data_IF_439375157987
#
_entry.id   IF_439375157987
#
_cell.length_a   1.000
_cell.length_b   1.000
_cell.length_c   1.000
_cell.angle_alpha   90.00
_cell.angle_beta   90.00
_cell.angle_gamma   90.00
#
_symmetry.space_group_name_H-M   'P 1'
#
loop_
_entity.id
_entity.type
_entity.pdbx_description
1 polymer ?
#
# COMPACT_ATOMS: atom_id res chain seq x y z
N UNK A 1 15.11 5.30 15.49
CA UNK A 1 16.53 5.86 14.73
C UNK A 1 16.61 5.30 13.39
N UNK A 2 16.58 3.37 13.33
CA UNK A 2 16.99 2.91 12.37
C UNK A 2 16.05 2.76 11.51
N UNK A 3 14.71 2.64 11.51
CA UNK A 3 13.37 2.59 10.89
C UNK A 3 13.32 4.09 9.51
N UNK A 4 14.24 4.78 10.28
CA UNK A 4 14.17 5.94 9.32
C UNK A 4 15.44 6.38 8.87
N UNK A 5 16.37 5.35 9.00
CA UNK A 5 17.51 5.09 8.00
C UNK A 5 17.34 4.06 7.11
N UNK A 6 16.65 3.11 7.34
CA UNK A 6 16.14 1.65 6.16
C UNK A 6 15.12 2.41 5.17
N UNK A 7 14.35 3.69 5.95
CA UNK A 7 13.59 4.38 4.78
C UNK A 7 14.33 5.00 3.66
N UNK A 8 15.12 6.16 4.38
CA UNK A 8 16.04 6.72 3.96
C UNK A 8 17.35 5.75 2.82
N UNK A 9 17.55 4.67 3.03
CA UNK A 9 18.23 3.70 2.36
C UNK A 9 17.47 3.24 1.23
N UNK A 10 16.11 2.76 1.01
CA UNK A 10 15.14 2.34 0.22
C UNK A 10 14.75 3.98 -0.73
N UNK A 11 15.13 4.92 0.10
CA UNK A 11 14.45 5.79 -1.27
C UNK A 11 13.31 6.25 -1.22
N UNK A 12 12.40 5.94 -0.32
CA UNK A 12 10.72 6.05 0.22
C UNK A 12 10.38 7.48 0.18
N UNK A 13 11.41 8.37 0.72
CA UNK A 13 11.32 9.94 0.17
C UNK A 13 11.45 10.81 -1.06
N UNK A 14 11.72 10.09 -1.85
CA UNK A 14 11.56 10.08 -3.23
C UNK A 14 10.24 10.02 -3.51
N UNK A 15 9.55 10.59 -4.50
CA UNK A 15 7.99 10.95 -5.16
C UNK A 15 8.66 10.97 -6.39
N UNK A 16 7.99 11.79 -7.33
CA UNK A 16 7.63 11.70 -8.75
C UNK A 16 7.33 13.28 -8.71
N UNK A 17 7.23 13.67 -10.05
CA UNK A 17 7.50 15.18 -10.78
C UNK A 17 6.05 15.78 -10.91
N UNK A 18 5.19 14.55 -10.82
CA UNK A 18 3.44 15.21 -10.40
C UNK A 18 2.94 14.57 -9.47
N UNK A 19 1.94 15.90 -8.69
CA UNK A 19 1.51 15.58 -7.74
C UNK A 19 0.31 15.91 -7.30
N UNK A 20 -0.85 15.47 -6.67
CA UNK A 20 -2.04 15.30 -7.00
C UNK A 20 -2.08 16.73 -5.82
N UNK A 21 -3.04 17.46 -6.15
CA UNK A 21 -3.55 18.30 -4.79
C UNK A 21 -3.72 18.09 -3.56
N UNK A 22 -4.51 17.15 -3.68
CA UNK A 22 -4.60 16.17 -2.30
C UNK A 22 -3.30 15.47 -1.62
N UNK A 23 -2.29 15.13 -2.07
CA UNK A 23 -1.05 14.94 -1.73
C UNK A 23 -0.25 15.91 -1.36
N UNK A 24 -0.59 17.14 -1.94
CA UNK A 24 0.20 18.35 -1.68
C UNK A 24 1.09 18.51 -0.08
N UNK A 25 0.06 18.33 1.10
CA UNK A 25 0.38 17.98 2.16
C UNK A 25 1.21 16.98 2.88
N UNK A 26 1.43 16.26 2.22
CA UNK A 26 2.90 15.35 2.27
C UNK A 26 4.19 15.59 2.36
N UNK A 27 3.73 16.77 0.76
CA UNK A 27 5.00 17.12 0.29
C UNK A 27 6.04 17.98 1.14
N UNK A 28 7.59 17.37 1.60
CA UNK A 28 8.18 18.76 2.40
C UNK A 28 8.68 19.73 1.31
N UNK A 29 9.47 19.56 0.06
CA UNK A 29 10.06 20.51 -0.61
C UNK A 29 10.03 19.90 -1.96
N UNK A 30 10.35 20.56 -3.04
CA UNK A 30 10.95 20.23 -4.54
C UNK A 30 12.31 20.25 -4.78
N UNK A 31 13.06 19.10 -5.38
CA UNK A 31 14.30 19.32 -5.54
C UNK A 31 14.33 20.62 -7.35
N UNK A 32 15.41 20.90 -7.74
CA UNK A 32 15.73 21.55 -8.87
C UNK A 32 14.80 20.54 -10.37
N UNK A 33 15.71 19.65 -10.04
CA UNK A 33 15.15 18.36 -11.08
C UNK A 33 13.36 18.49 -11.82
N UNK A 34 12.78 19.07 -10.19
CA UNK A 34 11.41 18.83 -10.11
C UNK A 34 10.50 17.74 -9.22
N UNK A 35 11.50 16.93 -8.89
CA UNK A 35 10.91 15.54 -7.70
C UNK A 35 10.40 16.26 -6.55
N UNK A 36 9.43 16.00 -6.25
CA UNK A 36 9.08 16.27 -5.01
C UNK A 36 9.25 15.04 -3.97
N UNK A 37 10.21 15.61 -3.03
CA UNK A 37 11.05 15.11 -1.86
C UNK A 37 9.16 14.64 -0.69
N UNK A 38 8.85 13.33 -0.47
CA UNK A 38 7.75 13.27 1.07
C UNK A 38 8.68 13.34 2.53
N UNK A 39 7.64 14.19 3.10
CA UNK A 39 7.96 14.34 4.71
C UNK A 39 7.84 13.15 5.31
N UNK A 40 8.92 12.60 5.85
CA UNK A 40 9.32 11.40 6.49
C UNK A 40 8.47 10.95 7.92
N UNK A 41 8.37 11.89 8.67
CA UNK A 41 7.80 12.05 9.05
C UNK A 41 5.87 12.09 9.80
N UNK A 42 5.69 12.83 8.39
CA UNK A 42 4.24 12.59 8.32
C UNK A 42 4.02 10.98 7.68
N UNK A 43 4.79 10.64 6.89
CA UNK A 43 4.37 8.85 6.35
C UNK A 43 4.76 8.52 7.48
N UNK A 44 5.90 8.31 8.71
CA UNK A 44 5.33 7.38 9.41
C UNK A 44 4.34 7.71 10.66
N UNK A 45 3.65 8.70 10.64
CA UNK A 45 2.20 8.87 11.29
C UNK A 45 1.53 8.49 10.78
N UNK A 46 1.03 8.38 9.77
CA UNK A 46 0.57 7.43 8.58
C UNK A 46 0.08 6.13 8.93
N UNK A 47 1.81 5.39 8.60
CA UNK A 47 2.30 3.84 8.69
C UNK A 47 1.26 3.27 10.07
N UNK A 48 1.80 4.06 11.54
CA UNK A 48 1.37 4.11 12.44
C UNK A 48 -0.41 3.81 12.56
N UNK A 49 -0.76 4.54 11.97
CA UNK A 49 -2.11 4.98 11.91
C UNK A 49 -2.77 3.71 11.41
N UNK A 50 -2.11 2.83 9.51
CA UNK A 50 -2.24 2.25 9.12
C UNK A 50 -2.37 0.76 9.96
N UNK A 51 -1.28 0.71 10.85
CA UNK A 51 -1.04 -0.53 11.56
C UNK A 51 -1.79 -0.83 12.54
N UNK A 52 -2.35 0.50 13.07
CA UNK A 52 -3.49 -0.04 13.89
C UNK A 52 -4.80 0.15 13.26
N UNK A 53 -5.27 -0.01 12.07
CA UNK A 53 -6.20 -0.15 11.82
C UNK A 53 -6.05 -1.56 10.92
N UNK A 54 -5.23 -2.22 10.91
CA UNK A 54 -4.89 -3.82 10.08
C UNK A 54 -5.02 -4.63 11.79
N UNK A 55 -4.52 -4.36 12.86
CA UNK A 55 -4.72 -4.87 14.60
C UNK A 55 -5.97 -4.89 14.72
N UNK A 56 -6.69 -3.95 14.65
CA UNK A 56 -8.23 -4.04 15.01
C UNK A 56 -9.10 -5.10 14.19
N UNK A 57 -8.79 -6.01 13.29
CA UNK A 57 -9.17 -6.12 12.48
C UNK A 57 -8.71 -8.35 13.26
N UNK A 58 -10.03 -8.73 13.89
CA UNK A 58 -9.83 -10.22 14.46
C UNK A 58 -9.89 -11.45 13.36
N UNK A 59 -9.80 -11.38 12.45
CA UNK A 59 -9.37 -12.28 11.28
C UNK A 59 -9.14 -11.80 10.76
N UNK A 60 -7.12 -12.28 10.48
CA UNK A 60 -6.27 -11.78 9.55
C UNK A 60 -6.53 -12.14 8.05
N UNK A 61 -7.21 -13.61 7.98
CA UNK A 61 -7.25 -13.48 6.42
C UNK A 61 -8.77 -12.76 5.63
N UNK A 62 -9.12 -12.14 6.66
CA UNK A 62 -10.43 -11.03 6.06
C UNK A 62 -9.38 -9.57 5.32
N UNK A 63 -8.04 -9.94 5.51
CA UNK A 63 -6.95 -8.87 4.76
C UNK A 63 -6.63 -9.28 3.53
N UNK A 64 -6.91 -8.49 2.43
CA UNK A 64 -6.80 -8.46 1.24
C UNK A 64 -5.56 -7.23 1.04
N UNK A 65 -4.09 -8.48 0.26
CA UNK A 65 -3.02 -6.96 -0.08
C UNK A 65 -3.09 -7.25 -1.49
N UNK A 66 -3.00 -6.29 -2.48
CA UNK A 66 -3.21 -6.51 -3.65
C UNK A 66 -2.10 -5.56 -4.41
N UNK A 67 -1.23 -5.96 -5.31
CA UNK A 67 -0.65 -5.39 -6.32
C UNK A 67 -0.43 -5.96 -7.54
N UNK A 68 -1.26 -5.46 -8.58
CA UNK A 68 -0.83 -5.69 -9.86
C UNK A 68 0.32 -5.63 -10.68
N UNK A 69 1.11 -4.40 -10.00
CA UNK A 69 2.67 -4.54 -10.49
C UNK A 69 4.27 -5.05 -9.59
N UNK A 70 4.39 -5.90 -11.05
CA UNK A 70 5.28 -6.77 -10.82
C UNK A 70 6.47 -5.97 -9.09
N UNK A 71 6.98 -4.93 -9.65
CA UNK A 71 7.76 -4.70 -8.14
C UNK A 71 7.19 -5.35 -7.01
N UNK A 72 5.95 -4.76 -6.79
CA UNK A 72 5.14 -5.35 -5.32
C UNK A 72 4.64 -6.75 -4.98
N UNK A 73 4.66 -7.86 -6.10
CA UNK A 73 4.27 -8.93 -6.01
C UNK A 73 4.75 -9.75 -4.88
N UNK A 74 5.99 -9.60 -4.96
CA UNK A 74 6.92 -10.53 -3.52
C UNK A 74 6.79 -9.36 -2.47
N UNK A 75 6.55 -8.37 -2.41
CA UNK A 75 6.10 -7.56 -1.15
C UNK A 75 4.93 -8.04 -0.50
N UNK A 76 3.66 -7.92 -1.42
CA UNK A 76 2.71 -8.53 -0.99
C UNK A 76 2.36 -10.22 -0.43
N UNK A 77 3.24 -10.70 -1.48
CA UNK A 77 2.91 -12.29 -0.60
C UNK A 77 3.94 -12.62 0.52
N UNK A 78 4.88 -11.84 0.44
CA UNK A 78 5.89 -11.87 1.89
C UNK A 78 5.12 -11.38 2.99
N UNK A 79 4.79 -9.85 2.60
CA UNK A 79 3.50 -9.34 4.30
C UNK A 79 2.44 -10.20 4.67
N UNK A 80 1.95 -10.86 3.13
CA UNK A 80 0.62 -11.97 3.78
C UNK A 80 0.95 -13.20 4.26
N UNK A 81 2.80 -13.76 3.93
CA UNK A 81 2.74 -14.75 4.72
C UNK A 81 3.53 -14.50 6.70
N UNK A 82 3.69 -13.18 6.60
CA UNK A 82 4.23 -12.22 7.90
C UNK A 82 2.41 -12.26 8.65
N UNK A 83 1.95 -11.88 8.15
CA UNK A 83 0.70 -11.16 8.72
C UNK A 83 -0.77 -12.22 8.48
N UNK A 84 -0.52 -13.34 7.88
CA UNK A 84 -1.53 -13.98 7.83
C UNK A 84 -2.58 -13.72 7.10
N UNK A 85 -2.76 -12.32 6.00
CA UNK A 85 -3.23 -12.02 5.68
C UNK A 85 -3.59 -13.15 3.82
N UNK A 86 -4.66 -12.78 3.12
CA UNK A 86 -4.68 -12.84 1.71
C UNK A 86 -4.20 -12.01 1.04
N UNK A 87 -3.05 -12.98 0.30
CA UNK A 87 -2.30 -11.99 -1.41
C UNK A 87 -3.03 -12.01 -2.20
N UNK A 88 -3.15 -10.90 -3.09
CA UNK A 88 -3.51 -11.49 -4.11
C UNK A 88 -2.30 -10.44 -5.28
N UNK A 89 -1.19 -11.40 -5.84
CA UNK A 89 -0.37 -10.93 -6.19
C UNK A 89 -0.78 -10.92 -8.16
N UNK A 90 -0.16 -9.93 -8.43
CA UNK A 90 -0.49 -10.05 -10.48
C UNK A 90 -1.67 -9.27 -10.62
N UNK A 91 -2.73 -9.91 -11.38
CA UNK A 91 -4.07 -9.66 -12.25
C UNK A 91 -5.29 -10.39 -11.13
N UNK A 92 -5.57 -9.63 -10.40
CA UNK A 92 -6.82 -9.64 -9.87
C UNK A 92 -7.96 -9.71 -11.04
N UNK A 93 -9.14 -10.81 -10.58
CA UNK A 93 -10.21 -10.84 -11.49
C UNK A 93 -11.69 -9.89 -11.16
N UNK A 94 -11.74 -9.01 -12.01
CA UNK A 94 -12.92 -8.08 -12.05
C UNK A 94 -14.01 -9.08 -11.27
N UNK A 95 -14.98 -8.82 -10.17
CA UNK A 95 -15.87 -9.40 -9.63
C UNK A 95 -15.28 -10.25 -8.58
N UNK A 96 -13.72 -10.35 -8.13
CA UNK A 96 -13.80 -10.79 -6.92
C UNK A 96 -14.39 -10.50 -5.88
N UNK A 97 -14.51 -9.12 -5.61
CA UNK A 97 -15.25 -8.48 -4.36
C UNK A 97 -17.02 -8.34 -4.51
N UNK A 98 -17.36 -8.23 -5.27
CA UNK A 98 -18.47 -8.11 -5.81
C UNK A 98 -19.63 -9.34 -6.54
N UNK A 99 -19.02 -10.38 -6.90
CA UNK A 99 -19.61 -11.03 -7.62
C UNK A 99 -20.05 -12.21 -6.36
N UNK A 100 -20.97 -12.51 -5.63
CA UNK A 100 -21.22 -13.64 -4.97
C UNK A 100 -21.45 -14.97 -5.24
N UNK A 101 -21.25 -15.13 -6.64
CA UNK A 101 -21.88 -16.76 -7.16
C UNK A 101 -20.65 -16.72 -8.08
N UNK A 102 -19.48 -16.01 -7.59
CA UNK A 102 -17.98 -16.94 -8.23
C UNK A 102 -17.62 -17.72 -7.19
N UNK A 103 -17.04 -18.96 -7.22
CA UNK A 103 -16.32 -19.09 -6.43
C UNK A 103 -14.84 -18.60 -5.38
N UNK A 104 -14.58 -17.97 -6.69
CA UNK A 104 -13.49 -16.88 -5.42
C UNK A 104 -13.77 -15.77 -5.19
N UNK A 105 -15.01 -15.92 -5.03
CA UNK A 105 -15.44 -14.14 -4.39
C UNK A 105 -14.61 -14.35 -2.53
N UNK A 106 -14.76 -13.19 -2.15
CA UNK A 106 -14.08 -12.89 -1.20
C UNK A 106 -14.77 -11.50 -0.32
N UNK A 107 -14.83 -11.26 0.95
CA UNK A 107 -15.55 -10.34 1.60
C UNK A 107 -14.29 -9.85 2.73
N UNK A 108 -13.32 -8.75 1.72
CA UNK A 108 -12.43 -8.31 2.29
C UNK A 108 -12.71 -7.29 3.67
N UNK A 109 -12.73 -7.16 5.44
CA UNK A 109 -12.82 -6.30 5.98
C UNK A 109 -11.72 -4.89 5.72
N UNK A 110 -10.77 -5.58 5.17
CA UNK A 110 -9.62 -4.28 4.84
C UNK A 110 -8.81 -4.78 3.32
N UNK A 111 -8.96 -3.86 2.80
CA UNK A 111 -8.17 -3.82 1.08
C UNK A 111 -6.75 -3.06 1.32
N UNK A 112 -5.83 -3.44 1.38
CA UNK A 112 -4.23 -2.53 1.42
C UNK A 112 -3.83 -2.88 -0.24
N UNK A 113 -3.75 -1.58 -0.78
CA UNK A 113 -3.51 -1.59 -2.16
C UNK A 113 -2.09 -0.57 -2.46
N UNK A 114 -1.06 -1.32 -3.29
CA UNK A 114 0.60 -0.94 -3.87
C UNK A 114 0.46 0.50 -4.36
N UNK A 115 -0.90 0.46 -5.46
CA UNK A 115 -0.58 1.72 -6.33
C UNK A 115 -2.28 1.78 -7.00
N UNK A 116 -3.13 2.82 -6.06
CA UNK A 116 -4.10 3.12 -6.51
C UNK A 116 -4.38 3.30 -7.72
N UNK A 117 -3.48 3.97 -8.80
CA UNK A 117 -3.90 3.80 -10.40
C UNK A 117 -3.76 2.91 -10.84
N UNK A 118 -3.30 1.92 -10.58
CA UNK A 118 -3.06 1.10 -11.44
C UNK A 118 -4.24 -0.06 -11.24
N UNK A 119 -3.87 -0.30 -9.41
CA UNK A 119 -5.42 -1.29 -9.23
C UNK A 119 -6.77 -0.45 -8.62
N UNK A 120 -7.01 0.89 -9.17
CA UNK A 120 -8.23 0.87 -9.53
C UNK A 120 -9.24 0.23 -10.04
N UNK A 121 -9.23 -1.19 -10.20
CA UNK A 121 -10.28 -1.59 -10.91
C UNK A 121 -11.58 -2.36 -10.48
#
# INVERSE_FOLDING_TARGET
EEDIQMMLVCKTHLGTRNCDYRMKRYVFRRTVDGIHIINLGKTWEKLMVAARAIVAIENPEDIIVASQRPYGSRAVMKFSQYTGSTAMAGRWMPGTLTNQKDKKYKEPRLLIVTDPRTDSQ
#
